data_IF_388702403610
#
_entry.id   IF_388702403610
#
_cell.length_a   1.000
_cell.length_b   1.000
_cell.length_c   1.000
_cell.angle_alpha   90.00
_cell.angle_beta   90.00
_cell.angle_gamma   90.00
#
_symmetry.space_group_name_H-M   'P 1'
#
loop_
_entity.id
_entity.type
_entity.pdbx_description
1 polymer ?
#
# COMPACT_ATOMS: atom_id res chain seq x y z
N UNK A 1 21.26 -1.68 8.66
CA UNK A 1 20.82 -0.70 7.48
C UNK A 1 20.15 0.28 8.82
N UNK A 2 20.26 1.63 8.20
CA UNK A 2 19.89 2.98 9.20
C UNK A 2 18.16 2.62 8.82
N UNK A 3 17.58 3.24 10.22
CA UNK A 3 15.93 2.92 10.29
C UNK A 3 15.33 4.56 10.46
N UNK A 4 14.67 4.42 9.61
CA UNK A 4 13.44 6.19 9.53
C UNK A 4 12.23 5.52 10.41
N UNK A 5 11.53 6.41 10.96
CA UNK A 5 10.39 6.16 11.72
C UNK A 5 9.26 6.82 10.41
N UNK A 6 8.08 5.94 10.01
CA UNK A 6 6.82 6.02 9.41
C UNK A 6 6.14 7.42 10.20
N UNK A 7 6.22 8.22 9.66
CA UNK A 7 5.51 9.74 10.24
C UNK A 7 5.52 9.54 11.79
N UNK A 8 4.07 9.45 11.92
CA UNK A 8 3.76 9.53 13.71
C UNK A 8 3.26 8.00 13.85
N UNK A 9 3.63 7.11 13.32
CA UNK A 9 3.18 5.76 13.79
C UNK A 9 3.62 4.88 14.70
N UNK A 10 4.98 5.60 15.09
CA UNK A 10 5.96 4.86 16.06
C UNK A 10 6.17 3.52 15.26
N UNK A 11 6.32 3.21 13.82
CA UNK A 11 7.11 2.17 13.17
C UNK A 11 8.14 2.93 12.82
N UNK A 12 9.37 1.50 13.44
CA UNK A 12 10.65 2.17 12.13
C UNK A 12 11.05 0.88 11.27
N UNK A 13 11.56 1.51 10.09
CA UNK A 13 11.84 0.45 8.91
C UNK A 13 13.18 1.13 8.31
N UNK A 14 13.51 0.01 8.20
CA UNK A 14 15.27 -0.04 7.00
C UNK A 14 14.79 1.65 5.83
N UNK A 15 15.57 2.05 5.65
CA UNK A 15 15.53 3.21 4.19
C UNK A 15 15.02 2.50 2.93
N UNK A 16 15.67 1.13 2.90
CA UNK A 16 15.31 0.47 1.38
C UNK A 16 13.96 -0.43 1.85
N UNK A 17 13.34 -0.70 1.34
CA UNK A 17 12.18 -1.93 0.93
C UNK A 17 11.73 -2.49 -0.31
N UNK A 18 11.51 -3.50 -0.29
CA UNK A 18 11.19 -4.43 -1.26
C UNK A 18 10.26 -4.47 -2.02
N UNK A 19 9.84 -3.99 -3.08
CA UNK A 19 8.49 -3.41 -4.14
C UNK A 19 8.24 -4.98 -4.59
N UNK A 20 7.46 -5.60 -4.28
CA UNK A 20 6.53 -6.89 -4.93
C UNK A 20 5.96 -6.87 -6.14
N UNK A 21 6.30 -5.53 -7.11
CA UNK A 21 4.95 -5.46 -8.66
C UNK A 21 5.37 -6.50 -9.41
N UNK A 22 6.49 -6.27 -9.98
CA UNK A 22 7.36 -7.51 -10.72
C UNK A 22 6.83 -8.76 -10.45
N UNK A 23 6.60 -9.43 -9.13
CA UNK A 23 6.82 -10.56 -8.61
C UNK A 23 5.13 -10.94 -9.08
N UNK A 24 4.08 -9.98 -9.27
CA UNK A 24 2.62 -10.48 -9.66
C UNK A 24 2.87 -10.90 -11.56
N UNK A 25 3.68 -10.89 -12.23
CA UNK A 25 3.86 -10.93 -13.10
C UNK A 25 3.04 -10.79 -14.24
N UNK A 26 1.68 -11.44 -15.07
CA UNK A 26 0.70 -11.02 -16.19
C UNK A 26 1.17 -10.08 -16.82
N UNK A 27 0.47 -9.16 -17.83
CA UNK A 27 1.10 -8.80 -19.26
C UNK A 27 2.19 -7.48 -18.93
N UNK A 28 2.68 -6.94 -17.50
CA UNK A 28 3.15 -6.06 -17.55
C UNK A 28 4.59 -6.44 -17.35
N UNK A 29 4.72 -7.65 -16.69
CA UNK A 29 6.22 -8.08 -16.13
C UNK A 29 6.51 -9.85 -16.84
N UNK A 30 5.45 -10.32 -17.25
CA UNK A 30 5.35 -11.28 -17.89
C UNK A 30 5.18 -12.89 -17.45
N UNK A 31 6.19 -13.95 -17.86
CA UNK A 31 6.32 -15.03 -16.72
C UNK A 31 7.03 -14.85 -15.68
N UNK A 32 6.44 -15.18 -14.04
CA UNK A 32 7.21 -15.30 -12.90
C UNK A 32 7.98 -16.75 -12.71
N UNK A 33 8.57 -17.47 -11.90
CA UNK A 33 8.45 -18.08 -10.88
C UNK A 33 8.52 -17.86 -9.50
N UNK A 34 7.34 -17.87 -8.73
CA UNK A 34 7.24 -17.94 -7.86
C UNK A 34 7.81 -18.70 -6.75
N UNK A 35 8.77 -19.88 -7.10
CA UNK A 35 9.63 -20.78 -5.90
C UNK A 35 11.21 -19.29 -5.63
N UNK A 36 11.48 -18.79 -6.98
CA UNK A 36 12.71 -17.91 -6.78
C UNK A 36 12.33 -16.76 -6.53
N UNK A 37 10.93 -16.15 -6.91
CA UNK A 37 10.07 -15.20 -5.35
C UNK A 37 10.00 -14.82 -4.23
N UNK A 38 9.79 -16.30 -4.19
CA UNK A 38 9.74 -16.45 -2.38
C UNK A 38 11.25 -16.50 -1.74
N UNK A 39 11.94 -17.28 -2.56
CA UNK A 39 13.11 -17.18 -1.71
C UNK A 39 14.12 -15.86 -1.98
N UNK A 40 13.69 -14.77 -3.00
CA UNK A 40 14.32 -13.97 -3.06
C UNK A 40 13.78 -12.95 -1.81
N UNK A 41 12.40 -12.83 -1.62
CA UNK A 41 12.09 -11.94 -0.44
C UNK A 41 12.08 -12.67 0.83
N UNK A 42 12.98 -13.54 1.23
CA UNK A 42 13.21 -14.46 2.23
C UNK A 42 14.50 -14.05 2.52
N UNK A 43 15.39 -13.51 1.26
CA UNK A 43 16.69 -13.57 1.28
C UNK A 43 17.07 -12.12 1.45
N UNK A 44 15.97 -10.96 0.84
CA UNK A 44 15.93 -9.84 1.14
C UNK A 44 15.73 -9.34 2.50
N UNK A 45 15.03 -10.35 3.66
CA UNK A 45 14.69 -10.22 4.51
C UNK A 45 15.74 -10.20 5.94
N UNK A 46 16.62 -11.69 5.32
CA UNK A 46 17.57 -12.01 5.75
C UNK A 46 18.52 -10.98 5.82
N UNK A 47 18.94 -10.66 4.66
CA UNK A 47 19.89 -9.27 4.64
C UNK A 47 19.72 -7.93 5.00
N UNK A 48 17.97 -7.89 5.60
CA UNK A 48 17.83 -6.48 6.63
C UNK A 48 17.26 -5.80 5.38
N UNK A 49 16.24 -6.19 4.39
CA UNK A 49 15.57 -5.49 3.74
C UNK A 49 14.11 -5.65 4.49
N UNK A 50 14.00 -5.27 5.02
CA UNK A 50 12.90 -6.14 6.29
C UNK A 50 11.45 -4.98 6.11
N UNK A 51 11.33 -4.10 5.08
CA UNK A 51 9.98 -3.87 4.49
C UNK A 51 9.84 -4.15 3.27
N UNK A 52 8.65 -5.08 3.25
CA UNK A 52 7.99 -5.81 1.98
C UNK A 52 7.11 -5.01 1.50
N UNK A 53 6.41 -4.34 0.17
CA UNK A 53 5.84 -3.77 0.03
C UNK A 53 4.64 -4.13 -1.18
N UNK A 54 3.77 -5.06 -1.51
CA UNK A 54 2.83 -5.32 -2.47
C UNK A 54 1.31 -4.94 -2.38
N UNK A 55 0.62 -5.11 -3.31
CA UNK A 55 -0.75 -4.86 -3.66
C UNK A 55 -1.66 -5.97 -4.08
N UNK A 56 -2.71 -6.06 -4.13
CA UNK A 56 -4.31 -6.82 -4.54
C UNK A 56 -4.08 -6.57 -6.11
N UNK A 57 -3.74 -5.63 -6.82
CA UNK A 57 -4.09 -5.28 -8.11
C UNK A 57 -2.18 -5.82 -9.07
N UNK A 58 -1.30 -6.67 -8.41
CA UNK A 58 -0.62 -6.76 -8.66
C UNK A 58 -0.87 -8.23 -8.78
N UNK A 59 -0.80 -8.47 -10.98
CA UNK A 59 -1.20 -9.92 -10.91
C UNK A 59 -2.62 -10.57 -10.49
N UNK A 60 -3.32 -9.67 -10.07
CA UNK A 60 -4.82 -9.67 -9.81
C UNK A 60 -4.89 -10.94 -8.39
N UNK A 61 -3.96 -10.22 -7.48
CA UNK A 61 -4.07 -11.29 -5.93
C UNK A 61 -2.41 -11.63 -5.98
N UNK A 62 -2.13 -12.39 -7.01
CA UNK A 62 -0.93 -13.41 -7.43
C UNK A 62 0.12 -12.67 -6.20
N UNK A 63 0.73 -11.87 -6.72
CA UNK A 63 2.06 -10.69 -6.26
C UNK A 63 1.71 -11.04 -4.10
N UNK A 64 0.52 -10.79 -3.90
CA UNK A 64 0.07 -11.10 -2.23
C UNK A 64 0.07 -12.74 -1.42
N UNK A 65 -0.15 -13.49 -2.74
CA UNK A 65 -0.33 -15.01 -2.48
C UNK A 65 1.04 -15.37 -2.41
N UNK A 66 2.35 -14.88 -3.55
CA UNK A 66 3.48 -15.41 -2.89
C UNK A 66 4.63 -14.72 -1.93
N UNK A 67 4.33 -13.37 -2.29
CA UNK A 67 4.31 -13.09 -0.94
C UNK A 67 3.80 -13.67 0.63
N UNK A 68 2.51 -14.05 0.77
CA UNK A 68 2.23 -14.95 2.03
C UNK A 68 2.61 -16.59 1.80
N UNK A 69 3.25 -16.76 0.57
CA UNK A 69 4.16 -17.89 0.69
C UNK A 69 5.17 -17.85 1.43
N UNK A 70 6.05 -16.50 1.04
CA UNK A 70 7.37 -16.10 1.52
C UNK A 70 7.08 -16.41 3.24
N UNK A 71 6.29 -15.03 3.30
CA UNK A 71 5.51 -15.04 5.30
C UNK A 71 5.59 -16.43 6.05
N UNK A 72 5.37 -17.44 5.54
CA UNK A 72 5.03 -18.77 6.30
C UNK A 72 6.61 -19.29 7.38
N UNK A 73 7.64 -18.79 6.27
CA UNK A 73 8.43 -18.88 6.55
C UNK A 73 9.55 -17.81 7.75
N UNK A 74 9.30 -16.65 7.57
CA UNK A 74 9.79 -15.31 8.09
C UNK A 74 9.17 -14.95 9.19
N UNK A 75 9.74 -14.73 10.43
CA UNK A 75 8.96 -14.03 11.42
C UNK A 75 8.45 -13.33 11.17
N UNK A 76 7.37 -12.77 11.79
CA UNK A 76 6.20 -11.70 11.38
C UNK A 76 7.09 -10.25 12.04
N UNK A 77 7.47 -10.45 13.19
CA UNK A 77 7.90 -9.04 13.79
C UNK A 77 9.00 -8.60 13.56
N UNK A 78 10.02 -9.28 12.48
CA UNK A 78 10.84 -8.70 11.67
C UNK A 78 10.54 -8.00 10.70
N UNK A 79 9.02 -8.04 9.87
CA UNK A 79 9.28 -7.41 8.69
C UNK A 79 7.95 -6.23 9.20
N UNK A 80 8.09 -5.23 8.26
CA UNK A 80 7.09 -4.47 8.01
C UNK A 80 6.06 -5.10 6.58
N UNK A 81 4.78 -5.07 6.90
CA UNK A 81 4.81 -5.20 5.57
C UNK A 81 3.55 -4.43 5.07
N UNK A 82 3.86 -3.92 4.32
CA UNK A 82 2.47 -3.35 3.68
C UNK A 82 1.84 -3.63 2.21
N UNK A 83 0.55 -3.36 1.79
CA UNK A 83 -0.12 -3.64 1.17
C UNK A 83 -1.59 -2.38 0.87
N UNK A 84 -2.38 -2.62 -0.40
CA UNK A 84 -2.85 -1.56 -0.46
C UNK A 84 -4.76 -1.65 -1.14
N UNK A 85 -5.48 -0.84 -0.93
CA UNK A 85 -6.87 -0.96 -1.01
C UNK A 85 -7.09 -0.01 -2.01
N UNK A 86 -8.65 -0.21 -2.31
CA UNK A 86 -9.39 0.89 -3.15
C UNK A 86 -9.43 0.66 -4.60
N UNK A 87 -8.79 -0.50 -4.99
CA UNK A 87 -8.97 -1.16 -6.49
C UNK A 87 -9.69 -2.48 -6.35
N UNK A 88 -11.04 -2.64 -7.19
CA UNK A 88 -12.00 -3.20 -7.12
C UNK A 88 -12.12 -4.11 -8.36
N UNK A 89 -12.27 -5.03 -8.77
CA UNK A 89 -12.85 -5.34 -9.29
C UNK A 89 -13.30 -7.20 -9.46
N UNK A 90 -13.85 -6.96 -8.16
CA UNK A 90 -14.90 -8.28 -7.40
C UNK A 90 -16.65 -8.06 -8.31
N UNK A 91 -16.90 -6.44 -8.11
CA UNK A 91 -18.14 -6.14 -8.26
C UNK A 91 -17.68 -4.79 -9.13
N UNK A 92 -18.83 -4.25 -10.29
CA UNK A 92 -19.04 -3.07 -10.51
C UNK A 92 -18.63 -1.75 -9.85
N UNK A 93 -18.41 -0.87 -9.68
CA UNK A 93 -18.14 0.34 -8.87
C UNK A 93 -18.34 1.56 -10.17
N UNK A 94 -19.02 2.90 -9.34
CA UNK A 94 -19.04 4.14 -10.42
C UNK A 94 -17.75 4.72 -11.57
N UNK A 95 -16.87 4.34 -10.92
CA UNK A 95 -15.53 4.93 -11.23
C UNK A 95 -14.37 3.95 -11.71
N UNK A 96 -14.82 3.74 -12.71
CA UNK A 96 -13.67 2.48 -13.92
C UNK A 96 -12.23 3.41 -13.52
N UNK A 97 -11.46 2.71 -13.66
CA UNK A 97 -10.05 2.55 -12.97
C UNK A 97 -9.37 2.18 -14.76
N UNK A 98 -9.21 1.46 -14.94
CA UNK A 98 -8.66 0.71 -16.25
C UNK A 98 -9.18 -0.84 -16.46
N UNK A 99 -8.64 -1.37 -17.37
CA UNK A 99 -8.70 -3.03 -17.71
C UNK A 99 -7.55 -3.11 -17.89
N UNK A 100 -7.20 -4.32 -16.73
CA UNK A 100 -6.39 -4.94 -16.37
C UNK A 100 -6.16 -6.95 -16.86
N UNK A 101 -5.63 -7.32 -17.49
CA UNK A 101 -5.65 -8.52 -18.15
C UNK A 101 -7.10 -8.77 -18.44
N UNK A 102 -7.45 -8.17 -19.57
CA UNK A 102 -9.16 -8.40 -19.80
C UNK A 102 -9.95 -8.08 -18.34
N UNK A 103 -9.70 -7.57 -17.27
CA UNK A 103 -10.55 -7.76 -16.08
C UNK A 103 -10.61 -5.97 -15.71
N UNK A 104 -11.97 -5.80 -15.62
CA UNK A 104 -12.13 -4.08 -15.55
C UNK A 104 -12.13 -3.79 -14.19
N UNK A 105 -11.30 -2.82 -14.08
CA UNK A 105 -10.31 -2.87 -12.13
C UNK A 105 -11.30 -1.16 -12.04
N UNK A 106 -11.79 -1.03 -10.89
CA UNK A 106 -12.72 0.12 -10.09
C UNK A 106 -11.77 0.92 -9.34
N UNK A 107 -12.11 1.84 -8.83
CA UNK A 107 -12.05 2.89 -7.89
C UNK A 107 -12.99 2.70 -6.89
N UNK A 108 -12.19 2.07 -5.81
CA UNK A 108 -13.42 2.01 -4.69
C UNK A 108 -13.36 2.10 -3.80
N UNK A 109 -13.71 3.49 -3.01
CA UNK A 109 -13.05 3.74 -1.87
C UNK A 109 -13.85 4.05 -0.20
N UNK A 110 -15.22 3.13 -0.71
CA UNK A 110 -16.21 2.82 0.13
C UNK A 110 -15.57 2.31 1.55
N UNK A 111 -15.73 2.56 2.48
CA UNK A 111 -15.65 1.57 3.94
C UNK A 111 -16.02 0.16 4.02
N UNK A 112 -17.08 -0.08 2.67
CA UNK A 112 -17.55 -1.94 2.32
C UNK A 112 -16.10 -2.18 2.00
N UNK A 113 -15.90 -1.33 0.73
CA UNK A 113 -14.50 -1.75 -0.24
C UNK A 113 -13.28 -1.95 0.66
N UNK A 114 -12.98 -0.95 1.46
CA UNK A 114 -11.54 -0.96 2.22
C UNK A 114 -11.77 -2.01 3.19
N UNK A 115 -12.67 -2.54 3.99
CA UNK A 115 -12.65 -3.31 4.78
C UNK A 115 -12.63 -4.90 4.22
N UNK A 116 -13.16 -5.31 2.89
CA UNK A 116 -13.39 -6.38 2.15
C UNK A 116 -12.02 -6.73 1.80
N UNK A 117 -11.34 -5.52 1.12
CA UNK A 117 -9.70 -5.65 0.52
C UNK A 117 -8.88 -5.93 2.03
N UNK A 118 -9.10 -5.64 2.76
CA UNK A 118 -7.84 -5.53 3.90
C UNK A 118 -8.02 -7.44 4.47
N UNK A 119 -9.63 -7.67 4.76
CA UNK A 119 -9.59 -9.25 5.21
C UNK A 119 -9.35 -9.98 4.30
N UNK A 120 -9.53 -9.74 2.99
CA UNK A 120 -8.67 -10.38 1.80
C UNK A 120 -7.09 -10.24 1.86
N UNK A 121 -6.34 -9.39 2.00
CA UNK A 121 -5.25 -9.32 2.05
C UNK A 121 -4.45 -9.57 3.05
N UNK A 122 -5.20 -9.97 4.48
CA UNK A 122 -4.68 -10.71 5.32
C UNK A 122 -4.80 -12.26 5.44
N UNK A 123 -5.79 -12.88 4.78
CA UNK A 123 -5.88 -14.05 4.41
C UNK A 123 -4.98 -14.26 3.32
N UNK A 124 -4.96 -13.75 2.37
CA UNK A 124 -3.22 -14.45 1.47
C UNK A 124 -2.19 -13.85 1.66
N UNK A 125 -1.71 -13.01 2.61
CA UNK A 125 -0.51 -12.77 3.36
C UNK A 125 -0.31 -13.67 4.50
N UNK A 126 -1.09 -14.05 4.87
CA UNK A 126 -0.98 -15.42 6.31
C UNK A 126 -0.46 -14.32 7.35
N UNK A 127 -1.20 -13.23 7.64
CA UNK A 127 -1.10 -12.69 9.13
C UNK A 127 -2.17 -12.40 9.62
N UNK A 128 -2.37 -11.38 10.78
CA UNK A 128 -3.38 -10.75 11.80
C UNK A 128 -3.52 -9.04 11.18
N UNK A 129 -2.39 -8.62 10.85
CA UNK A 129 -2.28 -7.58 11.10
C UNK A 129 -1.35 -7.30 9.47
N UNK A 130 -1.52 -5.81 8.91
CA UNK A 130 -0.87 -4.95 8.35
C UNK A 130 -0.14 -4.05 8.55
N UNK A 131 1.07 -3.62 8.61
CA UNK A 131 2.29 -1.94 9.03
C UNK A 131 2.00 -0.95 8.34
N UNK A 132 1.56 -1.28 7.52
CA UNK A 132 0.81 0.08 6.38
C UNK A 132 -0.32 -0.37 5.61
N UNK A 133 -1.30 0.58 5.85
CA UNK A 133 -2.13 0.14 4.72
C UNK A 133 -2.63 1.67 3.89
N UNK A 134 -2.21 1.47 2.47
CA UNK A 134 -2.00 2.08 1.67
C UNK A 134 -3.82 2.68 0.52
N UNK A 135 -3.94 3.47 0.49
CA UNK A 135 -5.02 3.72 -0.78
C UNK A 135 -4.25 3.88 -1.66
N UNK A 136 -4.25 2.78 -2.88
CA UNK A 136 -3.76 2.64 -3.93
C UNK A 136 -3.75 4.19 -4.51
N UNK A 137 -5.30 4.22 -5.53
CA UNK A 137 -5.38 5.34 -6.47
C UNK A 137 -6.71 6.24 -5.36
N UNK A 138 -6.48 7.37 -5.64
CA UNK A 138 -7.45 8.16 -4.91
C UNK A 138 -9.12 8.95 -5.90
N UNK A 139 -10.25 9.14 -5.25
CA UNK A 139 -11.23 9.34 -6.37
C UNK A 139 -11.11 10.14 -6.94
N UNK A 140 -10.93 9.80 -8.15
CA UNK A 140 -11.53 11.24 -9.10
C UNK A 140 -12.84 12.44 -8.52
N UNK A 141 -14.28 11.94 -8.15
CA UNK A 141 -15.00 12.63 -7.65
C UNK A 141 -14.64 11.92 -5.92
N UNK A 142 -15.03 12.98 -5.22
CA UNK A 142 -15.05 13.46 -3.66
C UNK A 142 -16.58 13.03 -3.34
N UNK A 143 -17.37 13.22 -4.27
CA UNK A 143 -18.85 13.09 -3.97
C UNK A 143 -19.13 11.93 -4.12
N UNK A 144 -18.63 11.09 -4.49
CA UNK A 144 -18.68 9.03 -4.55
C UNK A 144 -18.31 8.89 -3.64
N UNK A 145 -16.76 9.29 -3.12
CA UNK A 145 -16.16 8.41 -2.34
C UNK A 145 -15.15 9.86 -1.33
N UNK A 146 -16.25 10.26 -0.47
CA UNK A 146 -15.53 11.13 0.38
C UNK A 146 -14.08 11.27 1.05
N UNK A 147 -13.35 11.93 1.43
CA UNK A 147 -11.82 11.62 1.81
C UNK A 147 -12.62 11.47 3.55
N UNK A 148 -13.46 11.98 4.07
CA UNK A 148 -13.69 11.30 5.56
C UNK A 148 -14.10 9.86 5.94
N UNK A 149 -15.13 9.67 5.35
CA UNK A 149 -15.55 7.96 5.00
C UNK A 149 -13.97 7.31 4.74
N UNK A 150 -13.30 7.68 3.96
CA UNK A 150 -12.01 6.74 3.20
C UNK A 150 -11.53 6.67 4.46
N UNK A 151 -11.11 7.64 5.33
CA UNK A 151 -10.38 8.12 6.49
C UNK A 151 -11.10 7.32 7.48
N UNK A 152 -11.93 7.10 7.81
CA UNK A 152 -13.02 6.69 9.15
C UNK A 152 -12.82 5.45 9.05
N UNK A 153 -12.87 4.78 7.70
CA UNK A 153 -12.46 2.90 7.74
C UNK A 153 -11.25 2.62 8.01
N UNK A 154 -10.03 3.44 7.56
CA UNK A 154 -8.85 3.13 7.51
C UNK A 154 -8.49 3.59 9.46
N UNK A 155 -8.93 4.04 10.34
CA UNK A 155 -9.31 4.28 11.62
C UNK A 155 -9.67 3.54 12.26
N UNK A 156 -10.46 3.06 11.58
CA UNK A 156 -11.64 1.62 12.56
C UNK A 156 -10.20 0.45 11.96
N UNK A 157 -9.98 0.62 11.12
CA UNK A 157 -9.24 -0.94 11.09
C UNK A 157 -8.21 -0.59 12.23
N UNK A 158 -7.33 0.58 12.13
CA UNK A 158 -5.94 0.92 12.91
C UNK A 158 -6.90 0.59 14.37
N UNK A 159 -7.82 1.31 15.18
CA UNK A 159 -8.12 0.71 16.01
C UNK A 159 -8.33 -0.70 16.39
N UNK A 160 -9.17 -1.33 15.13
CA UNK A 160 -9.40 -3.26 15.40
C UNK A 160 -7.79 -3.98 15.58
N UNK A 161 -6.57 -2.91 14.95
CA UNK A 161 -5.55 -4.18 14.92
C UNK A 161 -5.21 -4.42 13.73
N UNK A 162 -5.88 -4.67 12.78
CA UNK A 162 -5.70 -4.49 11.67
C UNK A 162 -4.80 -4.10 10.72
N UNK A 163 -4.55 -3.23 11.01
CA UNK A 163 -3.31 -1.73 10.39
C UNK A 163 -2.90 -1.03 11.39
N UNK A 164 -1.53 -0.50 11.20
CA UNK A 164 -1.20 -0.11 11.99
C UNK A 164 -0.32 1.07 12.08
N UNK A 165 -0.47 1.86 10.31
CA UNK A 165 0.22 2.96 9.77
C UNK A 165 -0.99 2.63 8.68
N UNK A 166 -1.61 4.71 8.46
CA UNK A 166 -1.94 4.69 7.07
C UNK A 166 -0.98 5.68 6.01
N UNK A 167 -1.20 4.95 4.77
CA UNK A 167 -0.71 5.47 4.16
C UNK A 167 -1.69 6.07 2.87
N UNK A 168 -1.21 6.45 2.04
CA UNK A 168 -1.89 7.24 0.48
C UNK A 168 -0.93 7.25 -0.44
N UNK A 169 -1.06 6.56 -1.53
CA UNK A 169 -0.42 6.39 -3.15
C UNK A 169 -1.52 7.86 -3.98
N UNK A 170 -0.62 7.81 -4.81
CA UNK A 170 -0.54 9.20 -5.76
C UNK A 170 -1.66 9.98 -5.92
N UNK A 171 -1.60 10.82 -4.76
CA UNK A 171 -1.60 12.27 -3.79
C UNK A 171 -1.21 13.31 -4.31
N UNK A 172 -2.15 14.43 -4.05
CA UNK A 172 -1.81 16.19 -3.89
C UNK A 172 -1.84 16.48 -3.10
N UNK A 173 -0.63 17.21 -2.61
CA UNK A 173 -1.20 17.97 -1.42
C UNK A 173 -2.31 18.55 -1.09
N UNK A 174 -3.49 18.75 -1.38
CA UNK A 174 -4.84 19.36 -0.87
C UNK A 174 -5.53 17.22 -0.39
N UNK A 175 -4.93 16.55 -1.13
CA UNK A 175 -5.84 15.58 -0.92
C UNK A 175 -4.62 15.04 0.32
N UNK A 176 -3.38 15.09 0.45
CA UNK A 176 -2.63 14.83 1.67
C UNK A 176 -3.40 16.09 3.46
N UNK A 177 -3.74 17.03 3.03
CA UNK A 177 -4.02 18.16 3.37
C UNK A 177 -6.07 17.42 4.11
N UNK A 178 -6.74 16.99 3.35
CA UNK A 178 -7.65 16.74 3.12
C UNK A 178 -7.52 15.18 4.22
N UNK A 179 -6.91 14.81 4.17
CA UNK A 179 -6.86 13.35 5.11
C UNK A 179 -6.36 13.69 6.11
N UNK A 180 -5.37 14.25 6.55
CA UNK A 180 -5.02 14.80 7.47
C UNK A 180 -5.49 15.61 8.66
N UNK A 181 -6.78 16.11 7.80
CA UNK A 181 -8.23 16.99 8.39
C UNK A 181 -8.90 15.94 9.52
N UNK A 182 -8.87 14.62 9.19
CA UNK A 182 -10.02 13.82 9.30
C UNK A 182 -9.53 12.54 9.62
N UNK A 183 -8.06 12.17 9.90
CA UNK A 183 -7.20 11.43 10.77
C UNK A 183 -5.86 11.44 10.93
N UNK A 184 -4.97 10.21 11.01
CA UNK A 184 -3.64 10.30 11.03
C UNK A 184 -3.28 9.78 9.79
N UNK A 185 -2.80 10.57 8.83
CA UNK A 185 -1.99 9.86 7.52
C UNK A 185 0.10 9.82 8.10
N UNK A 186 0.68 8.75 8.01
CA UNK A 186 1.33 8.19 8.09
C UNK A 186 2.49 8.51 7.29
N UNK A 187 2.57 7.88 6.36
CA UNK A 187 3.13 8.29 4.61
C UNK A 187 2.19 8.08 3.75
N UNK A 188 2.96 8.84 2.58
CA UNK A 188 2.49 8.59 1.35
C UNK A 188 3.65 7.64 0.59
N UNK A 189 2.71 7.24 -0.82
CA UNK A 189 3.93 6.30 -1.80
C UNK A 189 4.05 7.08 -2.90
N UNK A 190 5.13 8.09 -3.36
CA UNK A 190 5.07 8.55 -4.21
C UNK A 190 6.21 8.26 -5.42
N UNK A 191 5.74 8.48 -7.10
CA UNK A 191 6.97 8.08 -7.75
C UNK A 191 8.04 9.45 -7.56
N UNK A 192 9.21 9.07 -7.75
CA UNK A 192 10.27 9.91 -7.42
C UNK A 192 11.67 9.14 -7.24
N UNK A 193 12.29 9.78 -8.56
CA UNK A 193 13.51 9.03 -8.71
C UNK A 193 14.56 10.59 -9.15
N UNK A 194 15.81 10.36 -9.52
CA UNK A 194 16.65 11.41 -10.68
C UNK A 194 15.75 12.03 -12.04
N UNK A 195 15.33 11.40 -12.49
CA UNK A 195 14.20 11.70 -13.50
C UNK A 195 13.23 12.38 -13.39
N UNK A 196 12.30 11.78 -12.04
CA UNK A 196 11.04 12.31 -11.78
C UNK A 196 10.92 12.93 -10.71
N UNK A 197 11.34 14.69 -10.44
CA UNK A 197 11.24 15.10 -9.38
C UNK A 197 10.25 16.08 -9.28
N UNK A 198 8.90 15.74 -9.46
CA UNK A 198 7.58 16.54 -9.77
C UNK A 198 7.43 17.14 -8.41
N UNK A 199 7.33 16.10 -7.35
CA UNK A 199 6.83 15.92 -5.82
C UNK A 199 7.61 16.75 -5.18
N UNK A 200 8.94 17.62 -5.42
CA UNK A 200 9.77 18.58 -4.27
C UNK A 200 8.93 19.83 -4.50
N UNK A 201 8.71 20.43 -5.48
CA UNK A 201 7.94 21.33 -5.62
C UNK A 201 6.53 21.94 -4.60
N UNK A 202 5.95 20.74 -3.93
CA UNK A 202 4.67 20.94 -3.06
C UNK A 202 4.49 19.51 -2.26
N UNK A 203 4.81 18.85 -2.97
CA UNK A 203 4.42 17.21 -2.31
C UNK A 203 5.67 17.13 -0.81
N UNK A 204 6.55 17.36 -0.79
CA UNK A 204 7.78 17.12 0.07
C UNK A 204 7.69 18.07 1.07
N UNK A 205 7.46 19.67 0.92
CA UNK A 205 6.95 20.67 2.00
C UNK A 205 5.66 20.21 2.28
N UNK A 206 4.47 20.08 1.87
CA UNK A 206 3.43 19.83 2.71
C UNK A 206 3.77 18.46 3.58
N UNK A 207 4.30 17.18 3.06
CA UNK A 207 4.77 16.01 4.11
C UNK A 207 5.66 16.67 4.92
N UNK A 208 6.51 17.02 4.89
CA UNK A 208 7.23 18.22 5.95
C UNK A 208 6.84 18.66 7.06
N UNK A 209 6.19 19.86 6.37
CA UNK A 209 4.98 20.40 7.58
C UNK A 209 4.19 19.52 7.98
N UNK A 210 3.30 18.46 7.41
CA UNK A 210 2.55 17.69 8.40
C UNK A 210 2.41 16.37 9.20
N UNK A 211 4.47 16.44 9.14
CA UNK A 211 4.73 15.49 9.59
C UNK A 211 4.50 13.88 9.08
N UNK A 212 4.47 14.06 7.66
CA UNK A 212 4.08 12.83 6.84
C UNK A 212 5.39 12.52 6.49
N UNK A 213 5.97 11.15 6.42
CA UNK A 213 6.78 10.52 5.59
C UNK A 213 6.65 10.32 3.96
N UNK A 214 7.50 10.07 3.70
CA UNK A 214 7.32 9.79 1.90
C UNK A 214 8.25 8.17 1.68
N UNK A 215 7.82 7.39 0.93
CA UNK A 215 7.89 6.02 0.33
C UNK A 215 7.99 6.71 -0.91
N UNK A 216 9.66 6.40 -1.76
CA UNK A 216 9.60 6.35 -2.85
C UNK A 216 9.62 5.66 -3.81
N UNK A 217 8.86 5.21 -5.09
CA UNK A 217 9.05 3.86 -5.87
C UNK A 217 9.44 4.73 -7.40
#
# INVERSE_FOLDING_TARGET
MQNINIGKSGIAVPFLGMGTWAIGGGAWWGDNNDALSVKAIQTAVEQGIQWIDTAPIYGLYHSEEVVGEAMKHIDRDKVVLSTKCGLEWRHESPILHKVVDGVQVYRDLSAKSIIEDVEDSLRRLHTDHLDVLYTHWQSPDFSVYPLEETMEAMMKLKEQGKIRAIGASNVTSDIIRGYCKYGQLDVIQEKYSLLTRRIEKQLLPTCKELGVSVQAY
#
